data_IF_838974988933
#
_entry.id   IF_838974988933
#
_cell.length_a   1.000
_cell.length_b   1.000
_cell.length_c   1.000
_cell.angle_alpha   90.00
_cell.angle_beta   90.00
_cell.angle_gamma   90.00
#
_symmetry.space_group_name_H-M   'P 1'
#
loop_
_entity.id
_entity.type
_entity.pdbx_description
1 polymer ?
#
# COMPACT_ATOMS: atom_id res chain seq x y z
N UNK A 1 6.00 -3.55 4.31
CA UNK A 1 7.05 -2.84 4.05
C UNK A 1 7.38 -1.89 5.28
N UNK A 2 8.84 -2.04 5.48
CA UNK A 2 9.10 -0.94 6.37
C UNK A 2 9.42 0.54 5.71
N UNK A 3 9.03 1.14 6.68
CA UNK A 3 9.94 3.00 6.11
C UNK A 3 10.55 2.41 5.59
N UNK A 4 11.88 2.53 5.71
CA UNK A 4 13.51 2.76 4.90
C UNK A 4 13.18 2.04 3.55
N UNK A 5 12.65 0.86 3.75
CA UNK A 5 12.41 0.64 1.87
C UNK A 5 11.62 1.31 1.20
N UNK A 6 10.18 1.92 1.83
CA UNK A 6 9.38 3.15 0.69
C UNK A 6 10.21 3.72 0.80
N UNK A 7 11.33 4.72 1.44
CA UNK A 7 12.30 5.61 1.20
C UNK A 7 12.75 5.68 -0.26
N UNK A 8 13.52 4.27 -0.02
CA UNK A 8 14.46 4.25 -1.13
C UNK A 8 14.00 3.91 -2.58
N UNK A 9 12.45 3.96 -2.77
CA UNK A 9 11.79 3.89 -3.64
C UNK A 9 11.68 5.32 -4.72
N UNK A 10 11.62 5.58 -6.31
CA UNK A 10 11.93 6.37 -6.54
C UNK A 10 10.52 6.68 -6.68
N UNK A 11 10.10 8.33 -7.63
CA UNK A 11 8.17 8.50 -7.82
C UNK A 11 7.86 7.59 -8.75
N UNK A 12 8.47 7.32 -9.72
CA UNK A 12 7.58 6.07 -10.38
C UNK A 12 7.48 5.00 -10.04
N UNK A 13 8.17 4.14 -9.27
CA UNK A 13 8.44 2.82 -8.30
C UNK A 13 7.23 2.93 -7.27
N UNK A 14 6.93 4.15 -6.76
CA UNK A 14 6.46 4.50 -5.40
C UNK A 14 4.56 4.51 -6.07
N UNK A 15 4.79 4.94 -7.35
CA UNK A 15 3.63 5.24 -7.82
C UNK A 15 2.80 3.56 -8.50
N UNK A 16 3.67 2.86 -8.97
CA UNK A 16 3.29 2.13 -9.52
C UNK A 16 2.90 0.29 -8.19
N UNK A 17 3.80 0.61 -7.41
CA UNK A 17 3.35 -0.38 -5.75
C UNK A 17 2.18 0.52 -5.17
N UNK A 18 2.06 1.89 -6.09
CA UNK A 18 0.91 2.39 -5.09
C UNK A 18 -0.20 1.39 -5.52
N UNK A 19 -0.52 1.08 -7.13
CA UNK A 19 -1.46 0.42 -7.71
C UNK A 19 -1.50 -0.88 -7.11
N UNK A 20 -0.28 -1.32 -7.15
CA UNK A 20 -0.37 -3.03 -7.16
C UNK A 20 -0.85 -2.54 -5.49
N UNK A 21 -0.84 -2.31 -4.48
CA UNK A 21 -1.26 -2.77 -3.28
C UNK A 21 -2.40 -2.11 -3.14
N UNK A 22 -3.42 -1.27 -3.92
CA UNK A 22 -5.23 -0.73 -4.13
C UNK A 22 -5.34 -1.94 -4.42
N UNK A 23 -4.56 -2.50 -5.73
CA UNK A 23 -5.71 -4.01 -6.23
C UNK A 23 -5.35 -5.17 -5.25
N UNK A 24 -4.14 -4.98 -4.31
CA UNK A 24 -4.38 -6.13 -3.10
C UNK A 24 -5.43 -6.13 -2.19
N UNK A 25 -5.76 -4.85 -1.90
CA UNK A 25 -6.65 -4.51 -0.87
C UNK A 25 -8.07 -5.17 -0.90
N UNK A 26 -8.60 -4.42 -2.82
CA UNK A 26 -9.48 -4.65 -3.21
C UNK A 26 -9.70 -6.30 -3.17
N UNK A 27 -8.90 -6.88 -3.66
CA UNK A 27 -8.97 -8.47 -3.36
C UNK A 27 -8.99 -9.01 -1.96
N UNK A 28 -8.45 -8.57 -1.25
CA UNK A 28 -8.89 -9.37 -0.15
C UNK A 28 -10.03 -8.63 0.63
N UNK A 29 -10.58 -7.62 0.06
CA UNK A 29 -11.77 -7.36 0.83
C UNK A 29 -12.69 -8.02 0.20
N UNK A 30 -12.81 -8.52 -1.38
CA UNK A 30 -13.68 -9.31 -1.99
C UNK A 30 -13.39 -10.64 -1.62
N UNK A 31 -11.95 -11.22 -0.86
CA UNK A 31 -11.95 -12.46 -0.65
C UNK A 31 -12.44 -12.54 0.99
N UNK A 32 -12.20 -11.69 1.75
CA UNK A 32 -13.10 -11.35 3.06
C UNK A 32 -14.81 -11.46 3.01
N UNK A 33 -15.03 -10.50 2.18
CA UNK A 33 -16.70 -10.85 1.60
C UNK A 33 -17.38 -12.40 1.32
N UNK A 34 -16.63 -12.65 0.84
CA UNK A 34 -16.95 -14.21 -0.02
C UNK A 34 -16.75 -15.20 1.46
N UNK A 35 -15.62 -15.24 2.01
CA UNK A 35 -15.06 -16.61 2.58
C UNK A 35 -14.54 -15.19 4.24
N UNK A 36 -14.48 -15.92 5.28
CA UNK A 36 -13.68 -15.12 6.17
C UNK A 36 -12.27 -15.57 6.24
N UNK A 37 -11.77 -14.24 5.85
CA UNK A 37 -10.12 -14.37 5.85
C UNK A 37 -9.73 -14.74 6.80
N UNK A 38 -8.54 -15.94 7.21
CA UNK A 38 -7.46 -16.09 8.33
C UNK A 38 -7.16 -15.42 9.39
N UNK A 39 -6.81 -14.52 8.26
CA UNK A 39 -6.15 -12.92 8.66
C UNK A 39 -6.31 -11.56 8.63
N UNK A 40 -7.73 -11.09 9.32
CA UNK A 40 -8.19 -9.79 8.98
C UNK A 40 -7.35 -8.50 9.08
N UNK A 41 -6.29 -9.20 10.01
CA UNK A 41 -5.19 -8.21 10.09
C UNK A 41 -4.20 -7.47 9.14
N UNK A 42 -4.27 -8.75 7.98
CA UNK A 42 -3.61 -8.44 6.91
C UNK A 42 -4.38 -7.22 5.80
N UNK A 43 -5.73 -7.19 5.98
CA UNK A 43 -6.39 -5.54 5.78
C UNK A 43 -5.74 -4.50 6.01
N UNK A 44 -5.71 -4.66 7.58
CA UNK A 44 -5.15 -3.10 8.24
C UNK A 44 -3.52 -3.26 7.92
N UNK A 45 -2.75 -3.71 7.59
CA UNK A 45 -1.26 -3.91 7.29
C UNK A 45 -1.31 -3.59 6.00
N UNK A 46 -2.21 -4.05 5.07
CA UNK A 46 -2.43 -3.07 3.54
C UNK A 46 -2.60 -1.53 3.22
N UNK A 47 -3.77 -1.40 3.98
CA UNK A 47 -4.15 0.31 4.27
C UNK A 47 -2.96 0.70 4.42
N UNK A 48 -1.98 0.44 5.86
CA UNK A 48 -0.98 0.92 6.68
C UNK A 48 0.06 1.81 5.46
N UNK A 49 0.04 0.72 4.71
CA UNK A 49 1.43 0.16 3.44
C UNK A 49 0.94 1.08 2.44
N UNK A 50 0.04 1.01 1.53
CA UNK A 50 -1.19 2.55 0.85
C UNK A 50 -0.61 3.41 1.39
N UNK A 51 -1.16 3.97 2.81
CA UNK A 51 -0.81 5.31 3.58
C UNK A 51 0.26 5.52 3.21
N UNK A 52 1.62 4.95 3.59
CA UNK A 52 2.79 4.94 3.76
C UNK A 52 3.23 5.56 2.28
N UNK A 53 3.27 5.07 1.22
CA UNK A 53 3.21 4.87 -0.03
C UNK A 53 2.85 6.40 -0.58
N UNK A 54 1.88 6.94 -0.05
CA UNK A 54 1.06 8.11 -0.39
C UNK A 54 1.68 9.30 0.23
N UNK A 55 1.87 9.18 1.71
CA UNK A 55 2.85 10.19 2.25
C UNK A 55 4.31 10.23 1.23
N UNK A 56 4.85 9.17 1.00
CA UNK A 56 6.35 9.37 0.50
C UNK A 56 5.90 9.93 -0.98
N UNK A 57 5.15 9.43 -1.65
CA UNK A 57 4.26 10.06 -3.32
C UNK A 57 4.55 11.58 -2.88
N UNK A 58 3.62 12.12 -1.74
CA UNK A 58 3.34 13.29 -1.28
C UNK A 58 4.67 14.35 -0.85
N UNK A 59 5.77 13.56 -0.37
CA UNK A 59 6.57 14.26 0.24
C UNK A 59 7.87 14.37 -1.34
N UNK A 60 8.10 13.59 -1.73
CA UNK A 60 8.78 13.44 -3.15
C UNK A 60 8.12 14.72 -4.37
N UNK A 61 6.69 15.14 -3.89
CA UNK A 61 6.28 16.12 -5.01
C UNK A 61 6.86 17.11 -3.97
N UNK A 62 5.87 17.56 -3.16
CA UNK A 62 7.10 18.55 -2.53
C UNK A 62 8.48 19.22 -2.45
N UNK A 63 9.12 18.23 -2.50
CA UNK A 63 10.72 18.65 -2.41
C UNK A 63 11.06 18.56 -3.68
N UNK A 64 10.27 18.41 -4.61
CA UNK A 64 10.65 18.72 -6.51
C UNK A 64 10.35 20.40 -6.42
#
# INVERSE_FOLDING_TARGET
MKQSEIKALSLNEVKEQLTTERNNLVNLQFAHAISPLENPSRIKLTRKTIARLETQLRSLELNG
#
